data_IF_871962442155
#
_entry.id   IF_871962442155
#
_cell.length_a   1.000
_cell.length_b   1.000
_cell.length_c   1.000
_cell.angle_alpha   90.00
_cell.angle_beta   90.00
_cell.angle_gamma   90.00
#
_symmetry.space_group_name_H-M   'P 1'
#
loop_
_entity.id
_entity.type
_entity.pdbx_description
1 polymer ?
#
# COMPACT_ATOMS: atom_id res chain seq x y z
N UNK A 1 -7.34 16.80 -27.79
CA UNK A 1 -7.23 17.27 -26.22
C UNK A 1 -8.60 16.37 -26.16
N UNK A 2 -9.55 17.38 -26.57
CA UNK A 2 -11.25 17.05 -25.45
C UNK A 2 -11.26 15.56 -25.38
N UNK A 3 -11.03 14.68 -26.23
CA UNK A 3 -11.35 13.21 -26.22
C UNK A 3 -10.19 12.49 -25.45
N UNK A 4 -9.28 12.94 -25.22
CA UNK A 4 -8.55 12.28 -23.64
C UNK A 4 -9.23 12.78 -22.33
N UNK A 5 -8.99 14.16 -22.26
CA UNK A 5 -9.72 14.25 -21.59
C UNK A 5 -11.62 13.58 -20.47
N UNK A 6 -11.74 13.59 -21.67
CA UNK A 6 -13.10 12.74 -21.43
C UNK A 6 -13.02 11.29 -21.24
N UNK A 7 -11.80 10.60 -21.86
CA UNK A 7 -11.54 9.45 -21.92
C UNK A 7 -10.90 9.01 -20.34
N UNK A 8 -10.25 9.87 -19.92
CA UNK A 8 -9.40 9.92 -18.26
C UNK A 8 -10.86 10.37 -17.64
N UNK A 9 -11.78 11.27 -17.57
CA UNK A 9 -12.83 11.60 -16.35
C UNK A 9 -14.25 10.27 -16.51
N UNK A 10 -13.99 9.66 -17.55
CA UNK A 10 -14.46 8.33 -17.45
C UNK A 10 -14.08 6.92 -17.11
N UNK A 11 -12.57 7.05 -16.77
CA UNK A 11 -12.49 5.45 -16.41
C UNK A 11 -11.87 6.55 -14.60
N UNK A 12 -11.92 7.71 -14.60
CA UNK A 12 -11.99 7.73 -13.52
C UNK A 12 -13.07 7.90 -12.36
N UNK A 13 -14.24 7.86 -13.16
CA UNK A 13 -15.75 7.86 -12.69
C UNK A 13 -15.83 6.45 -12.43
N UNK A 14 -15.56 6.05 -13.27
CA UNK A 14 -15.85 4.01 -13.21
C UNK A 14 -15.09 3.68 -12.13
N UNK A 15 -13.61 3.74 -12.07
CA UNK A 15 -13.39 3.45 -10.71
C UNK A 15 -13.74 3.84 -9.49
N UNK A 16 -14.09 5.59 -9.22
CA UNK A 16 -14.63 5.60 -8.16
C UNK A 16 -16.34 5.08 -8.21
N UNK A 17 -17.14 4.80 -8.78
CA UNK A 17 -18.66 3.55 -8.66
C UNK A 17 -18.09 2.76 -8.46
N UNK A 18 -16.79 1.69 -8.39
CA UNK A 18 -16.53 0.42 -7.90
C UNK A 18 -15.78 0.61 -6.71
N UNK A 19 -14.78 1.83 -6.40
CA UNK A 19 -14.62 1.87 -4.92
C UNK A 19 -15.85 2.50 -3.76
N UNK A 20 -16.50 3.36 -4.18
CA UNK A 20 -17.24 3.76 -3.63
C UNK A 20 -18.97 3.18 -3.20
N UNK A 21 -18.57 1.85 -2.96
CA UNK A 21 -19.73 0.94 -3.02
C UNK A 21 -19.79 0.70 -1.14
N UNK A 22 -21.40 1.55 -0.42
CA UNK A 22 -21.82 1.29 0.25
C UNK A 22 -21.97 0.42 1.34
N UNK A 23 -21.62 -0.91 0.64
CA UNK A 23 -21.63 -2.37 1.14
C UNK A 23 -20.28 -2.94 0.76
N UNK A 24 -19.54 -3.36 2.08
CA UNK A 24 -17.97 -3.07 1.99
C UNK A 24 -17.96 -4.51 1.30
N UNK A 25 -18.59 -5.82 1.45
CA UNK A 25 -18.44 -6.94 0.51
C UNK A 25 -18.25 -6.58 -0.31
N UNK A 26 -18.50 -5.62 -1.28
CA UNK A 26 -18.65 -5.31 -2.65
C UNK A 26 -17.70 -4.42 -3.02
N UNK A 27 -16.98 -4.02 -1.86
CA UNK A 27 -15.77 -3.47 -2.49
C UNK A 27 -14.71 -4.24 -3.21
N UNK A 28 -14.15 -3.51 -4.42
CA UNK A 28 -13.38 -3.97 -4.78
C UNK A 28 -11.94 -4.06 -4.00
N UNK A 29 -10.90 -5.01 -4.01
CA UNK A 29 -9.70 -5.12 -3.22
C UNK A 29 -8.55 -4.11 -4.00
N UNK A 30 -7.52 -3.76 -3.18
CA UNK A 30 -6.78 -3.37 -3.84
C UNK A 30 -5.88 -3.54 -5.10
N UNK A 31 -5.49 -4.83 -5.05
CA UNK A 31 -5.09 -5.01 -6.38
C UNK A 31 -6.13 -5.39 -7.35
N UNK A 32 -7.32 -5.59 -7.31
CA UNK A 32 -8.52 -5.81 -7.94
C UNK A 32 -8.44 -4.15 -8.89
N UNK A 33 -8.11 -3.29 -7.75
CA UNK A 33 -8.64 -1.60 -8.12
C UNK A 33 -7.23 -1.35 -9.23
N UNK A 34 -5.96 -2.16 -9.10
CA UNK A 34 -5.01 -1.79 -9.42
C UNK A 34 -4.83 -2.35 -11.31
N UNK A 35 -6.16 -3.06 -11.23
CA UNK A 35 -6.37 -3.59 -12.72
C UNK A 35 -7.07 -2.60 -13.75
N UNK A 36 -8.10 -1.44 -12.68
CA UNK A 36 -8.85 -0.38 -13.24
C UNK A 36 -7.87 0.69 -14.41
N UNK A 37 -8.84 0.85 -15.88
CA UNK A 37 -8.13 1.30 -16.88
C UNK A 37 -7.58 2.66 -16.43
N UNK A 38 -7.63 3.23 -14.99
CA UNK A 38 -7.57 4.54 -14.72
C UNK A 38 -5.71 4.43 -14.52
N UNK A 39 -5.12 3.28 -13.58
CA UNK A 39 -4.02 3.03 -13.26
C UNK A 39 -2.86 2.63 -14.23
N UNK A 40 -3.38 2.27 -15.28
CA UNK A 40 -2.93 1.39 -16.13
C UNK A 40 -1.51 2.21 -16.92
N UNK A 41 -1.98 3.69 -16.81
CA UNK A 41 -0.46 4.38 -17.28
C UNK A 41 0.64 4.41 -16.75
N UNK A 42 0.29 4.01 -15.38
CA UNK A 42 1.61 4.65 -14.03
C UNK A 42 1.93 3.24 -13.59
N UNK A 43 1.07 1.84 -13.69
CA UNK A 43 1.27 0.67 -13.21
C UNK A 43 2.24 -0.33 -13.78
N UNK A 44 3.31 -0.64 -12.75
CA UNK A 44 4.50 -1.58 -13.13
C UNK A 44 4.18 -3.01 -13.02
N UNK A 45 3.51 -3.73 -13.45
CA UNK A 45 3.31 -5.32 -11.98
C UNK A 45 4.46 -5.71 -11.12
N UNK A 46 5.58 -5.95 -11.93
CA UNK A 46 7.15 -6.24 -11.59
C UNK A 46 6.94 -5.92 -10.75
N UNK A 47 6.64 -4.69 -9.99
CA UNK A 47 7.04 -3.64 -8.85
C UNK A 47 5.95 -4.62 -7.98
N UNK A 48 4.88 -4.73 -8.15
CA UNK A 48 3.97 -5.56 -7.20
C UNK A 48 4.20 -6.55 -6.55
N UNK A 49 4.42 -6.58 -5.39
CA UNK A 49 5.07 -7.36 -4.67
C UNK A 49 3.82 -8.03 -3.42
N UNK A 50 3.53 -9.03 -3.12
CA UNK A 50 3.29 -9.34 -1.83
C UNK A 50 4.08 -9.39 -0.79
N UNK A 51 3.73 -8.84 0.13
CA UNK A 51 4.58 -8.55 1.62
C UNK A 51 4.27 -10.04 2.41
N UNK A 52 6.02 -10.43 2.79
CA UNK A 52 5.50 -11.41 3.82
C UNK A 52 4.48 -11.82 4.83
N UNK A 53 4.28 -12.90 5.49
CA UNK A 53 3.42 -12.71 6.70
C UNK A 53 3.97 -12.21 7.86
N UNK A 54 2.90 -11.33 8.06
CA UNK A 54 3.37 -10.21 9.31
C UNK A 54 2.71 -11.52 10.74
N UNK A 55 4.20 -11.55 11.76
CA UNK A 55 3.90 -11.97 12.93
C UNK A 55 2.95 -11.48 13.94
N UNK A 56 2.10 -11.62 14.02
CA UNK A 56 1.08 -10.84 15.26
C UNK A 56 0.70 -11.56 16.49
N UNK A 57 1.66 -12.37 16.26
CA UNK A 57 1.45 -13.24 17.99
C UNK A 57 1.56 -12.25 19.09
N UNK A 58 1.93 -10.98 18.72
CA UNK A 58 1.89 -10.21 20.47
C UNK A 58 1.00 -9.24 20.23
N UNK A 59 0.21 -9.08 19.17
CA UNK A 59 -0.63 -8.34 19.02
C UNK A 59 -1.79 -7.96 20.26
N UNK A 60 -2.59 -9.03 20.57
CA UNK A 60 -3.66 -9.13 21.34
C UNK A 60 -3.23 -9.59 23.03
N UNK A 61 -1.97 -9.62 23.24
CA UNK A 61 -0.59 -9.95 24.79
C UNK A 61 -1.42 -8.90 25.51
N UNK A 62 -1.40 -9.14 26.65
CA UNK A 62 -1.51 -8.23 28.19
C UNK A 62 -0.29 -8.86 28.86
N UNK A 63 0.77 -7.62 28.42
CA UNK A 63 2.11 -7.83 29.14
C UNK A 63 2.31 -6.28 29.97
N UNK A 64 2.97 -6.70 31.26
CA UNK A 64 3.32 -5.23 32.27
C UNK A 64 4.04 -4.49 31.41
N UNK A 65 3.85 -3.09 31.33
CA UNK A 65 4.70 -1.99 30.80
C UNK A 65 6.15 -2.08 30.68
N UNK A 66 6.83 -2.70 31.69
CA UNK A 66 8.54 -3.08 31.30
C UNK A 66 8.77 -4.35 30.70
N UNK A 67 8.43 -4.96 30.28
CA UNK A 67 7.85 -6.26 29.00
C UNK A 67 8.30 -5.61 27.75
N UNK A 68 7.04 -4.59 27.78
CA UNK A 68 7.19 -3.80 26.69
C UNK A 68 7.70 -3.05 26.19
N UNK A 69 8.55 -2.35 27.47
CA UNK A 69 9.71 -1.75 26.73
C UNK A 69 11.58 -2.96 26.33
N UNK A 70 11.38 -3.78 27.10
CA UNK A 70 12.13 -4.82 27.04
C UNK A 70 11.87 -5.28 25.03
N UNK A 71 10.83 -5.57 24.36
CA UNK A 71 10.77 -5.85 23.49
C UNK A 71 11.08 -4.67 22.30
N UNK A 72 10.72 -3.67 22.81
CA UNK A 72 10.68 -2.65 21.58
C UNK A 72 12.01 -2.13 22.18
N UNK A 73 12.57 -2.33 22.55
CA UNK A 73 14.17 -1.90 22.68
C UNK A 73 15.07 -2.93 22.16
N UNK A 74 14.85 -4.46 22.00
CA UNK A 74 14.95 -5.63 21.12
C UNK A 74 14.76 -5.18 19.73
N UNK A 75 14.05 -4.94 19.42
CA UNK A 75 13.38 -4.11 18.25
C UNK A 75 14.53 -3.24 17.68
N UNK A 76 14.97 -2.17 18.38
CA UNK A 76 15.63 -1.23 17.76
C UNK A 76 16.98 -1.73 17.94
N UNK A 77 17.66 -2.85 18.52
CA UNK A 77 19.28 -3.40 18.48
C UNK A 77 19.03 -4.02 17.49
N UNK A 78 17.72 -5.18 17.09
CA UNK A 78 18.09 -5.67 15.75
C UNK A 78 17.31 -5.36 14.57
N UNK A 79 17.28 -3.41 14.22
CA UNK A 79 17.31 -3.14 13.44
C UNK A 79 18.62 -2.89 12.35
N UNK A 80 18.07 -3.39 11.21
CA UNK A 80 19.10 -3.44 10.22
C UNK A 80 18.51 -2.40 8.85
N UNK A 81 19.37 -1.56 8.51
CA UNK A 81 18.80 -0.44 7.83
C UNK A 81 18.66 -1.25 6.03
N UNK A 82 17.95 -0.65 5.64
CA UNK A 82 17.98 -1.17 4.03
C UNK A 82 19.08 -1.11 3.65
N UNK A 83 19.49 -2.17 2.97
CA UNK A 83 20.52 -1.67 1.96
C UNK A 83 20.19 -1.18 0.64
N UNK A 84 20.63 0.42 0.56
CA UNK A 84 19.70 0.89 -0.49
C UNK A 84 20.83 0.66 -1.33
N UNK A 85 20.57 -0.25 -2.38
CA UNK A 85 21.08 -0.16 -3.65
C UNK A 85 20.38 1.65 -3.93
N UNK A 86 21.33 2.30 -4.38
CA UNK A 86 21.36 3.91 -5.27
C UNK A 86 20.24 3.51 -6.50
N UNK A 87 18.72 2.94 -6.44
CA UNK A 87 17.92 3.01 -7.47
C UNK A 87 17.02 4.14 -7.07
N UNK A 88 16.92 4.90 -7.15
CA UNK A 88 16.05 5.77 -7.36
C UNK A 88 15.48 7.27 -6.40
N UNK A 89 16.58 7.86 -5.94
CA UNK A 89 16.16 9.33 -5.48
C UNK A 89 15.09 9.77 -6.52
N UNK A 90 14.06 9.11 -6.49
CA UNK A 90 12.80 10.13 -7.24
C UNK A 90 12.64 11.24 -5.72
N UNK A 91 13.15 12.20 -5.40
CA UNK A 91 13.38 13.77 -4.78
C UNK A 91 11.94 14.12 -5.33
N UNK A 92 11.00 13.65 -3.80
CA UNK A 92 9.78 14.15 -4.16
C UNK A 92 10.03 15.80 -3.63
N UNK A 93 10.32 16.62 -4.47
CA UNK A 93 10.54 18.10 -4.03
C UNK A 93 9.22 18.44 -3.70
N UNK A 94 9.13 18.94 -2.64
CA UNK A 94 7.94 19.69 -2.08
C UNK A 94 8.07 21.16 -2.60
#
# INVERSE_FOLDING_TARGET
MYKFYLSIYLSVVSAMERMLVLDPDRHVSAAEALELSMFSEFREPEEETEALPYDHSMDNTDLPLEQWKCHTFTEILLFQPPLIELRDSKETSL
#
